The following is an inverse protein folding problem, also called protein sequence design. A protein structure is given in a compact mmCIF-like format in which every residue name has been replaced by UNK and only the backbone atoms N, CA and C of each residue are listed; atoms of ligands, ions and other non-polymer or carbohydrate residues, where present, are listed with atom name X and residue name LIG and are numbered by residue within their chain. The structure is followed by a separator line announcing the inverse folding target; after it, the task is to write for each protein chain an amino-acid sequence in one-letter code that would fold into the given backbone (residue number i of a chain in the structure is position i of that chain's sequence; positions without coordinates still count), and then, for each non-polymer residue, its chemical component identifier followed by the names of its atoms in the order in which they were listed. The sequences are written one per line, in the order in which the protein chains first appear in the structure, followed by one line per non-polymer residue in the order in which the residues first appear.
data_IF_753631954929
#
_entry.id   IF_753631954929
#
_cell.length_a   1.000
_cell.length_b   1.000
_cell.length_c   1.000
_cell.angle_alpha   90.00
_cell.angle_beta   90.00
_cell.angle_gamma   90.00
#
_symmetry.space_group_name_H-M   'P 1'
#
loop_
_entity.id
_entity.type
_entity.pdbx_description
1 polymer ?
#
# COMPACT_ATOMS: atom_id res chain seq x y z
N UNK A 1 9.33 -20.68 2.00
CA UNK A 1 10.11 -19.66 2.94
C UNK A 1 9.65 -18.50 1.94
N UNK A 2 9.95 -18.36 0.64
CA UNK A 2 9.19 -17.18 0.05
C UNK A 2 8.18 -16.99 -0.12
N UNK A 3 7.27 -17.42 0.48
CA UNK A 3 5.82 -16.94 0.21
C UNK A 3 5.58 -15.99 1.19
N UNK A 4 5.68 -16.24 2.48
CA UNK A 4 5.69 -15.66 3.38
C UNK A 4 6.06 -14.27 3.63
N UNK A 5 7.60 -13.97 3.26
CA UNK A 5 8.17 -12.86 2.65
C UNK A 5 7.10 -11.62 1.90
N UNK A 6 7.08 -12.47 1.01
CA UNK A 6 6.42 -12.19 -0.06
C UNK A 6 4.89 -11.73 -0.16
N UNK A 7 4.12 -11.76 1.08
CA UNK A 7 3.02 -11.50 2.16
C UNK A 7 3.33 -10.61 2.68
N UNK A 8 4.30 -10.66 3.24
CA UNK A 8 4.79 -9.89 4.78
C UNK A 8 4.88 -8.49 3.91
N UNK A 9 6.11 -8.19 2.66
CA UNK A 9 6.50 -6.94 1.81
C UNK A 9 4.99 -6.76 0.89
N UNK A 10 4.29 -7.11 0.83
CA UNK A 10 2.92 -6.92 0.23
C UNK A 10 1.98 -6.13 1.28
N UNK A 11 1.79 -6.70 2.09
CA UNK A 11 1.22 -6.23 2.95
C UNK A 11 1.77 -4.89 4.10
N UNK A 12 3.19 -4.99 4.03
CA UNK A 12 3.84 -3.70 4.38
C UNK A 12 3.64 -2.52 3.80
N UNK A 13 3.98 -2.46 2.22
CA UNK A 13 3.35 -1.96 1.32
C UNK A 13 2.14 -1.22 1.14
N UNK A 14 0.58 -2.09 1.32
CA UNK A 14 -0.37 -1.66 1.88
C UNK A 14 -0.72 -0.96 3.10
N UNK A 15 0.13 -1.41 3.92
CA UNK A 15 -0.38 -1.02 5.10
C UNK A 15 0.37 0.53 4.98
N UNK A 16 1.13 1.03 4.67
CA UNK A 16 2.25 2.37 4.92
C UNK A 16 1.51 3.09 3.72
N UNK A 17 0.80 2.74 2.73
CA UNK A 17 0.00 3.47 1.45
C UNK A 17 -1.00 4.25 2.73
N UNK A 18 -1.71 3.21 3.37
CA UNK A 18 -2.93 3.22 4.15
C UNK A 18 -2.55 4.42 5.49
N UNK A 19 -1.60 3.67 6.06
CA UNK A 19 -1.17 4.65 7.24
C UNK A 19 -0.46 5.70 6.83
N UNK A 20 -0.21 6.75 5.77
CA UNK A 20 -0.25 7.55 5.40
C UNK A 20 -1.15 8.33 4.53
N UNK A 21 -2.42 7.66 4.27
CA UNK A 21 -3.45 8.56 4.55
C UNK A 21 -4.41 8.84 5.31
N UNK A 22 -4.11 7.61 6.50
CA UNK A 22 -4.59 7.97 7.56
C UNK A 22 -4.03 9.03 8.70
N UNK A 23 -2.61 9.67 8.52
CA UNK A 23 -2.11 10.19 8.88
C UNK A 23 -2.12 11.81 8.25
N UNK A 24 -2.36 11.72 7.54
CA UNK A 24 -3.17 13.13 6.56
C UNK A 24 -4.35 13.54 6.85
N UNK A 25 -5.01 12.71 6.76
CA UNK A 25 -7.12 12.91 7.56
C UNK A 25 -6.71 13.50 8.60
N UNK A 26 -5.64 12.66 9.73
CA UNK A 26 -5.58 12.93 11.07
C UNK A 26 -4.89 14.31 11.09
N UNK A 27 -3.90 13.88 10.89
CA UNK A 27 -3.05 15.71 10.76
C UNK A 27 -4.34 17.31 10.67
N UNK A 28 -5.66 17.08 9.95
CA UNK A 28 -6.41 18.44 9.84
C UNK A 28 -7.44 18.47 10.62
N UNK A 29 -7.58 17.95 11.76
CA UNK A 29 -7.65 18.11 13.16
C UNK A 29 -6.80 17.94 14.09
N UNK A 30 -5.81 18.50 13.81
CA UNK A 30 -4.53 18.17 14.79
C UNK A 30 -4.46 20.05 15.40
N UNK A 31 -3.58 20.33 16.37
CA UNK A 31 -3.35 21.62 17.02
C UNK A 31 -2.19 21.99 16.00
N UNK A 32 -1.56 23.32 15.91
CA UNK A 32 -0.73 23.70 15.24
C UNK A 32 1.15 22.57 15.62
N UNK A 33 1.27 22.59 16.76
CA UNK A 33 2.52 21.52 17.90
C UNK A 33 2.25 19.78 17.08
N UNK A 34 0.54 19.34 16.97
CA UNK A 34 0.95 18.26 16.27
C UNK A 34 0.81 18.11 15.33
N UNK A 35 0.43 18.80 14.21
CA UNK A 35 0.40 19.49 12.90
C UNK A 35 1.44 19.12 12.55
N UNK A 36 2.92 19.46 13.39
CA UNK A 36 4.02 19.32 12.39
C UNK A 36 4.64 18.13 12.53
N UNK A 37 4.42 17.15 13.97
CA UNK A 37 4.75 16.03 14.18
C UNK A 37 3.88 14.74 13.21
N UNK A 38 2.67 15.14 12.60
CA UNK A 38 1.87 14.05 11.86
C UNK A 38 2.76 14.58 10.71
N UNK A 39 2.85 15.87 10.15
CA UNK A 39 3.60 16.37 8.78
C UNK A 39 5.44 15.33 8.61
N UNK A 40 6.29 15.10 9.74
CA UNK A 40 6.82 14.34 9.99
C UNK A 40 6.80 12.98 9.62
N UNK A 41 6.16 12.02 10.38
CA UNK A 41 5.86 10.90 10.31
C UNK A 41 5.16 10.64 8.93
N UNK A 42 4.01 11.58 8.46
CA UNK A 42 3.82 11.04 6.85
C UNK A 42 5.28 11.42 5.67
N UNK A 43 6.36 11.92 6.34
CA UNK A 43 7.21 12.19 5.25
C UNK A 43 8.06 10.71 5.36
N UNK A 44 8.73 10.33 6.40
CA UNK A 44 9.10 9.34 7.23
C UNK A 44 8.27 7.77 6.49
N UNK A 45 6.91 7.94 6.45
CA UNK A 45 6.03 6.79 6.31
C UNK A 45 6.18 6.57 4.87
N UNK A 46 5.88 8.03 4.08
CA UNK A 46 6.32 8.33 2.86
C UNK A 46 7.38 7.75 1.53
N UNK A 47 8.61 8.16 2.25
CA UNK A 47 9.88 7.74 1.91
C UNK A 47 10.43 6.09 2.22
N UNK A 48 9.74 5.64 3.25
CA UNK A 48 9.65 4.10 3.73
C UNK A 48 8.67 3.28 2.51
N UNK A 49 7.80 4.10 2.10
CA UNK A 49 6.42 3.54 1.09
C UNK A 49 6.86 3.49 -0.22
N UNK A 50 8.02 4.77 -0.56
CA UNK A 50 9.04 4.89 -2.21
C UNK A 50 10.21 4.01 -1.72
N UNK A 51 10.72 3.80 -0.71
CA UNK A 51 11.68 2.98 -0.96
C UNK A 51 11.28 1.51 -1.21
N UNK A 52 10.34 0.97 -0.46
CA UNK A 52 9.64 -0.24 -0.64
C UNK A 52 9.11 -0.29 -1.97
N UNK A 53 8.25 0.53 -2.38
CA UNK A 53 7.84 0.53 -4.00
C UNK A 53 9.04 0.26 -5.03
N UNK A 54 10.17 0.69 -5.06
CA UNK A 54 11.47 0.52 -5.82
C UNK A 54 11.74 -0.90 -5.27
N UNK A 55 11.82 -1.54 -4.14
CA UNK A 55 12.56 -2.78 -3.82
C UNK A 55 11.53 -3.92 -4.91
N UNK A 56 10.14 -3.62 -4.65
CA UNK A 56 9.19 -4.56 -5.32
C UNK A 56 9.18 -4.33 -6.75
N UNK A 57 9.43 -3.49 -7.22
CA UNK A 57 9.43 -2.91 -8.88
C UNK A 57 10.58 -3.55 -9.46
N UNK A 58 11.67 -3.49 -8.59
CA UNK A 58 13.02 -3.82 -9.09
C UNK A 58 12.63 -5.59 -9.23
N UNK A 59 12.53 -6.40 -8.24
CA UNK A 59 12.18 -7.43 -8.31
C UNK A 59 11.34 -8.32 -9.16
N UNK A 60 10.21 -7.35 -8.89
CA UNK A 60 9.23 -7.29 -10.35
C UNK A 60 10.32 -7.74 -12.00
N UNK A 61 11.05 -6.76 -12.32
CA UNK A 61 11.60 -6.27 -13.37
C UNK A 61 12.43 -7.53 -13.64
N UNK A 62 13.19 -7.38 -12.38
CA UNK A 62 14.20 -8.94 -12.51
C UNK A 62 12.97 -10.12 -12.87
N UNK A 63 12.20 -10.72 -12.46
CA UNK A 63 11.86 -11.94 -12.38
C UNK A 63 10.90 -11.49 -14.31
N UNK A 64 10.64 -10.82 -14.76
CA UNK A 64 10.42 -10.88 -16.33
C UNK A 64 11.02 -10.65 -17.15
N UNK A 65 12.71 -10.49 -16.65
CA UNK A 65 13.79 -10.48 -17.61
C UNK A 65 14.21 -11.92 -17.98
N UNK A 66 13.61 -12.95 -17.29
CA UNK A 66 13.71 -14.64 -17.43
C UNK A 66 12.39 -15.13 -18.02
N UNK A 67 11.40 -14.23 -18.43
CA UNK A 67 10.60 -14.85 -19.08
C UNK A 67 10.38 -14.53 -20.94
N UNK A 68 10.66 -15.83 -21.54
CA UNK A 68 10.43 -15.75 -22.86
C UNK A 68 9.02 -15.71 -23.73
N UNK A 69 8.05 -15.85 -23.17
CA UNK A 69 6.40 -16.33 -23.88
C UNK A 69 5.88 -15.18 -23.03
N UNK A 70 4.24 -15.26 -24.25
CA UNK A 70 3.85 -14.22 -23.47
C UNK A 70 3.12 -13.80 -21.95
N UNK A 71 3.11 -12.46 -22.02
CA UNK A 71 2.58 -12.55 -19.93
C UNK A 71 1.07 -12.87 -20.05
N UNK A 72 0.55 -13.23 -18.94
CA UNK A 72 -0.59 -13.24 -18.75
C UNK A 72 -1.09 -11.86 -19.00
N UNK A 73 -2.40 -11.50 -19.45
CA UNK A 73 -3.03 -10.22 -18.81
C UNK A 73 -3.61 -10.24 -17.43
N UNK A 74 -3.29 -10.85 -16.33
CA UNK A 74 -3.23 -10.51 -15.18
C UNK A 74 -1.83 -9.89 -15.02
N UNK A 75 -0.48 -10.36 -15.39
CA UNK A 75 0.86 -9.99 -14.94
C UNK A 75 0.91 -8.58 -16.13
N UNK A 76 0.40 -8.78 -16.98
CA UNK A 76 0.11 -7.41 -17.45
C UNK A 76 -0.40 -6.39 -16.82
N UNK A 77 -1.86 -6.41 -16.47
CA UNK A 77 -2.22 -5.67 -15.36
C UNK A 77 -1.84 -5.31 -14.28
N UNK A 78 -1.19 -6.58 -13.47
CA UNK A 78 -0.24 -6.17 -12.09
C UNK A 78 1.01 -5.41 -12.57
N UNK A 79 1.73 -5.03 -13.89
CA UNK A 79 2.67 -4.58 -14.08
C UNK A 79 2.35 -3.11 -14.33
N UNK A 80 0.92 -2.76 -15.25
CA UNK A 80 0.51 -1.68 -15.08
C UNK A 80 0.20 -0.84 -13.99
N UNK A 81 -0.40 -1.54 -13.39
CA UNK A 81 -0.94 -0.64 -11.77
C UNK A 81 0.25 -0.44 -10.83
N UNK A 82 1.28 -1.28 -11.30
CA UNK A 82 2.83 -0.93 -10.59
C UNK A 82 2.66 0.46 -11.29
N UNK A 83 3.53 0.51 -12.38
CA UNK A 83 4.07 1.40 -13.36
C UNK A 83 2.99 2.56 -13.40
N UNK A 84 1.94 3.16 -13.05
CA UNK A 84 0.83 4.08 -12.58
C UNK A 84 1.25 4.37 -11.37
N UNK A 85 1.76 3.81 -10.33
CA UNK A 85 2.14 4.87 -8.80
C UNK A 85 3.52 5.50 -9.12
N UNK A 86 4.39 4.76 -10.34
CA UNK A 86 5.20 5.93 -10.39
C UNK A 86 4.80 7.27 -10.35
N UNK A 87 4.07 7.74 -11.62
CA UNK A 87 3.36 8.86 -11.86
C UNK A 87 2.98 9.32 -11.13
N UNK A 88 1.83 8.75 -10.62
CA UNK A 88 1.25 9.25 -9.09
C UNK A 88 1.93 10.10 -7.96
N UNK A 89 3.08 9.10 -7.60
CA UNK A 89 4.00 9.43 -6.89
C UNK A 89 4.78 10.46 -7.07
N UNK A 90 4.81 11.19 -8.51
CA UNK A 90 5.91 12.23 -8.84
C UNK A 90 5.11 13.16 -9.03
N UNK A 91 4.04 13.27 -9.45
CA UNK A 91 3.10 14.11 -9.32
C UNK A 91 2.77 14.99 -8.14
N UNK A 92 2.70 13.96 -7.06
CA UNK A 92 2.46 14.25 -5.85
C UNK A 92 3.79 15.52 -5.25
N UNK A 93 4.98 14.75 -5.56
CA UNK A 93 5.96 15.56 -4.93
C UNK A 93 6.00 16.48 -5.70
N UNK A 94 5.85 16.95 -6.88
CA UNK A 94 5.61 18.12 -7.47
C UNK A 94 4.56 19.16 -7.03
N UNK A 95 3.72 18.71 -7.13
CA UNK A 95 2.22 20.05 -6.35
C UNK A 95 2.78 19.50 -4.72
N UNK A 96 3.26 18.98 -3.85
CA UNK A 96 3.74 19.28 -3.10
C UNK A 96 4.71 20.07 -2.43
N UNK A 97 5.65 20.45 -3.61
CA UNK A 97 6.93 21.17 -3.95
C UNK A 97 6.60 22.40 -4.20
N UNK A 98 5.51 22.44 -5.12
CA UNK A 98 5.18 23.95 -6.34
C UNK A 98 3.75 24.46 -5.99
N UNK A 99 2.93 23.69 -5.40
CA UNK A 99 1.71 23.63 -5.11
C UNK A 99 0.61 24.18 -4.14
N UNK A 100 1.49 25.02 -2.96
CA UNK A 100 1.07 24.97 -1.73
C UNK A 100 -0.77 25.20 -1.58
N UNK A 101 -0.99 25.27 -2.33
CA UNK A 101 -2.29 26.16 -2.27
C UNK A 101 -3.93 24.57 -2.05
N UNK A 102 -2.50 23.57 -3.38
CA UNK A 102 -3.38 22.74 -3.70
C UNK A 102 -3.80 21.30 -3.15
N UNK A 103 -3.89 21.67 -1.82
CA UNK A 103 -4.38 21.13 -0.23
C UNK A 103 -5.25 19.42 -1.03
N UNK A 104 -6.20 20.00 -1.66
CA UNK A 104 -7.27 18.64 -1.90
C UNK A 104 -6.71 18.08 -3.20
N UNK A 105 -5.84 18.52 -3.55
CA UNK A 105 -5.49 17.76 -5.26
C UNK A 105 -4.22 16.71 -4.24
N UNK A 106 -3.29 17.48 -3.81
CA UNK A 106 -2.55 16.42 -2.43
C UNK A 106 -2.91 15.29 -1.90
N UNK A 107 -4.50 15.51 -1.22
CA UNK A 107 -5.29 14.48 -0.62
C UNK A 107 -6.19 13.64 -1.60
N UNK A 108 -6.07 13.91 -2.91
CA UNK A 108 -7.10 12.99 -3.85
C UNK A 108 -5.68 12.29 -4.69
N UNK A 109 -4.69 12.59 -5.04
CA UNK A 109 -3.53 11.54 -5.53
C UNK A 109 -2.81 10.75 -4.13
N UNK A 110 -2.80 11.19 -2.62
CA UNK A 110 -2.74 10.21 -1.75
C UNK A 110 -3.66 9.04 -1.34
N UNK A 111 -4.64 9.35 -1.48
CA UNK A 111 -5.95 8.23 -1.37
C UNK A 111 -6.19 7.50 -3.23
N UNK A 112 -5.56 8.10 -3.70
CA UNK A 112 -5.48 7.40 -5.40
C UNK A 112 -4.03 6.46 -5.52
N UNK A 113 -3.13 6.97 -5.13
CA UNK A 113 -1.94 5.71 -4.63
C UNK A 113 -2.61 4.88 -3.91
N UNK A 114 -3.09 4.81 -2.71
CA UNK A 114 -3.33 3.99 -1.56
C UNK A 114 -4.38 2.66 -2.15
N UNK A 115 -5.47 3.34 -3.45
CA UNK A 115 -6.27 2.63 -4.30
C UNK A 115 -5.64 1.55 -5.04
N UNK A 116 -4.85 2.85 -6.06
CA UNK A 116 -3.81 1.36 -6.80
C UNK A 116 -2.84 0.76 -5.92
N UNK A 117 -2.19 1.04 -4.83
CA UNK A 117 -1.68 0.13 -4.11
C UNK A 117 -1.98 -0.76 -3.55
N UNK A 118 -3.36 -1.18 -2.96
CA UNK A 118 -4.48 -1.40 -2.43
C UNK A 118 -5.05 -3.07 -3.63
N UNK A 119 -5.09 -2.28 -5.04
CA UNK A 119 -5.53 -2.99 -5.89
C UNK A 119 -4.35 -4.31 -6.55
N UNK A 120 -3.31 -3.11 -6.29
CA UNK A 120 -1.93 -4.08 -6.99
C UNK A 120 -1.91 -5.45 -6.22
N UNK A 121 -2.06 -5.38 -5.13
CA UNK A 121 -1.93 -6.54 -4.15
C UNK A 121 -2.75 -7.13 -3.89
N UNK A 122 -4.42 -6.96 -3.88
CA UNK A 122 -5.49 -7.55 -3.92
C UNK A 122 -6.00 -8.34 -4.76
N UNK A 123 -5.65 -7.94 -6.18
CA UNK A 123 -5.67 -9.03 -7.54
C UNK A 123 -4.77 -9.99 -7.33
N UNK A 124 -3.67 -10.03 -6.61
CA UNK A 124 -3.07 -11.48 -6.57
C UNK A 124 -3.43 -12.09 -5.54
N UNK A 125 -3.78 -11.47 -3.82
CA UNK A 125 -4.28 -12.02 -2.95
C UNK A 125 -5.56 -12.89 -3.31
N UNK A 126 -6.60 -12.34 -3.76
CA UNK A 126 -7.63 -12.70 -3.95
C UNK A 126 -7.86 -13.98 -4.81
N UNK A 127 -7.01 -14.40 -5.62
CA UNK A 127 -6.95 -15.62 -6.65
C UNK A 127 -5.83 -16.23 -5.82
N UNK A 128 -4.89 -16.05 -5.61
CA UNK A 128 -4.59 -17.10 -4.03
C UNK A 128 -5.69 -17.96 -2.96
N UNK A 129 -6.31 -16.57 -2.58
CA UNK A 129 -7.25 -17.27 -1.84
C UNK A 129 -8.52 -17.81 -2.39
N UNK A 130 -8.42 -17.51 -3.24
CA UNK A 130 -9.74 -18.23 -3.96
C UNK A 130 -9.25 -20.22 -4.67
N UNK A 131 -7.68 -19.72 -4.98
CA UNK A 131 -7.71 -20.98 -5.42
C UNK A 131 -7.49 -21.96 -3.88
N UNK A 132 -7.15 -21.66 -2.81
CA UNK A 132 -6.81 -22.05 -1.90
C UNK A 132 -7.83 -22.71 -1.42
N UNK A 133 -8.94 -22.10 -1.42
CA UNK A 133 -10.36 -22.49 -1.25
C UNK A 133 -11.07 -23.79 -1.85
N UNK A 134 -10.82 -23.15 -3.57
CA UNK A 134 -10.96 -24.59 -4.42
C UNK A 134 -10.05 -25.71 -4.00
N UNK A 135 -8.76 -25.36 -3.24
CA UNK A 135 -8.08 -26.92 -3.23
C UNK A 135 -8.01 -27.75 -2.15
N UNK A 136 -8.81 -27.17 -0.87
CA UNK A 136 -8.78 -28.18 0.79
C UNK A 136 -9.70 -26.71 1.32
N UNK A 137 -9.92 -28.14 2.81
CA UNK A 137 -10.80 -27.11 3.57
C UNK A 137 -10.45 -26.17 4.30
N UNK A 138 -10.22 -25.07 4.21
CA UNK A 138 -9.31 -23.79 4.93
C UNK A 138 -9.15 -24.35 6.42
N UNK A 139 -7.81 -24.47 6.82
CA UNK A 139 -7.86 -24.70 8.44
C UNK A 139 -8.19 -23.49 8.85
N UNK A 140 -8.72 -23.56 9.97
CA UNK A 140 -9.61 -22.01 10.54
C UNK A 140 -8.64 -20.98 10.96
N UNK A 141 -7.33 -21.81 11.58
CA UNK A 141 -6.32 -20.72 12.05
C UNK A 141 -5.73 -19.71 11.08
N UNK A 142 -5.93 -19.89 9.48
CA UNK A 142 -5.25 -19.12 8.78
C UNK A 142 -6.18 -18.04 8.19
N UNK A 143 -7.48 -18.05 8.61
CA UNK A 143 -8.69 -17.22 8.56
C UNK A 143 -8.34 -16.36 9.38
N UNK A 144 -8.51 -16.91 10.95
CA UNK A 144 -8.45 -16.38 12.39
C UNK A 144 -6.92 -15.50 12.19
N UNK A 145 -6.19 -16.01 11.54
CA UNK A 145 -4.61 -15.17 11.62
C UNK A 145 -5.26 -14.01 10.74
N UNK A 146 -5.37 -13.72 9.66
CA UNK A 146 -5.87 -12.69 8.73
C UNK A 146 -6.82 -12.00 9.21
N UNK A 147 -8.37 -12.36 9.89
CA UNK A 147 -9.13 -11.44 10.71
C UNK A 147 -8.24 -10.65 12.31
N UNK A 148 -7.64 -11.66 13.08
CA UNK A 148 -7.04 -11.14 14.02
C UNK A 148 -6.31 -9.90 13.98
N UNK A 149 -5.38 -10.29 12.40
CA UNK A 149 -3.86 -9.78 12.09
C UNK A 149 -4.91 -7.82 11.87
N UNK A 150 -6.13 -8.24 10.94
CA UNK A 150 -6.95 -6.88 10.53
C UNK A 150 -8.04 -6.04 11.55
N UNK A 151 -8.46 -6.89 12.60
CA UNK A 151 -8.79 -6.86 13.83
C UNK A 151 -7.66 -5.88 14.75
N UNK A 152 -6.44 -6.55 15.12
CA UNK A 152 -5.52 -5.90 15.75
C UNK A 152 -5.10 -3.87 15.17
N UNK A 153 -4.86 -4.44 13.99
CA UNK A 153 -4.91 -3.10 12.93
C UNK A 153 -5.47 -1.83 13.51
N UNK A 154 -6.94 -2.65 13.06
CA UNK A 154 -8.13 -1.62 13.22
C UNK A 154 -8.67 -1.12 14.87
N UNK A 155 -7.79 -2.02 15.72
CA UNK A 155 -8.18 -2.30 17.19
C UNK A 155 -7.09 -0.57 17.50
N UNK A 156 -5.54 -0.86 17.24
CA UNK A 156 -5.30 0.29 17.03
C UNK A 156 -5.23 1.27 16.71
N UNK A 157 -5.82 1.53 14.97
CA UNK A 157 -5.93 2.70 14.64
C UNK A 157 -7.18 3.48 15.37
N UNK A 158 -8.62 2.70 16.26
CA UNK A 158 -9.16 2.84 16.52
C UNK A 158 -8.88 2.89 18.47
N UNK A 159 -7.67 2.82 18.96
CA UNK A 159 -7.86 3.12 20.19
C UNK A 159 -6.56 4.54 20.14
N UNK A 160 -6.18 4.55 18.78
CA UNK A 160 -5.12 6.17 18.47
C UNK A 160 -6.25 7.33 18.41
N UNK A 161 -7.74 6.73 18.44
CA UNK A 161 -8.61 8.28 18.13
C UNK A 161 -9.79 8.29 19.72
N UNK A 162 -9.42 7.94 20.41
CA UNK A 162 -9.81 7.86 21.77
C UNK A 162 -9.33 8.01 22.93
N UNK A 163 -8.35 9.13 22.54
CA UNK A 163 -7.36 10.41 23.40
C UNK A 163 -7.10 11.29 22.44
#
# INVERSE_FOLDING_TARGET
MHIVISLTLAGLFVFLAGFNVWNMLTSRGASARSSRLWTQVHRVAGYAFIALFGILCYSMLLRVKGWSDELSPRLILHMGLALSVAPLVFVKVIVARYQKAARSLLTALGIGIFAVAFTLVALNLVVYCLRVASTEKVPSETSATFVVAVLICAAIAFFIKGK
#
